data_IF_619090517931
#
_entry.id   IF_619090517931
#
_cell.length_a   1.000
_cell.length_b   1.000
_cell.length_c   1.000
_cell.angle_alpha   90.00
_cell.angle_beta   90.00
_cell.angle_gamma   90.00
#
_symmetry.space_group_name_H-M   'P 1'
#
loop_
_entity.id
_entity.type
_entity.pdbx_description
1 polymer ?
#
# COMPACT_ATOMS: atom_id res chain seq x y z
N UNK A 1 -59.46 -25.69 56.81
CA UNK A 1 -58.99 -25.29 55.51
C UNK A 1 -57.32 -24.53 55.62
N UNK A 2 -57.32 -24.02 54.44
CA UNK A 2 -55.52 -23.76 53.82
C UNK A 2 -54.64 -24.28 53.97
N UNK A 3 -54.07 -25.57 52.95
CA UNK A 3 -52.77 -25.63 52.82
C UNK A 3 -51.78 -24.35 51.64
N UNK A 4 -51.37 -24.12 52.60
CA UNK A 4 -50.02 -23.49 51.51
C UNK A 4 -49.47 -23.95 50.72
N UNK A 5 -49.19 -23.26 49.35
CA UNK A 5 -48.72 -23.82 48.15
C UNK A 5 -47.38 -22.85 48.89
N UNK A 6 -46.08 -23.82 48.34
CA UNK A 6 -44.62 -23.26 48.10
C UNK A 6 -44.48 -22.85 46.46
N UNK A 7 -43.66 -21.77 46.44
CA UNK A 7 -43.30 -21.20 45.51
C UNK A 7 -41.86 -21.81 45.20
N UNK A 8 -41.80 -22.35 44.06
CA UNK A 8 -40.22 -23.12 43.38
C UNK A 8 -39.60 -21.78 42.75
N UNK A 9 -38.83 -21.61 43.55
CA UNK A 9 -37.83 -20.43 42.66
C UNK A 9 -36.94 -21.48 41.78
N UNK A 10 -37.29 -21.27 39.73
CA UNK A 10 -36.38 -21.83 39.14
C UNK A 10 -35.10 -21.01 39.21
N UNK A 11 -33.89 -21.67 39.02
CA UNK A 11 -32.35 -21.05 38.52
C UNK A 11 -32.81 -21.21 37.27
N UNK A 12 -32.13 -19.95 37.03
CA UNK A 12 -31.61 -19.86 35.39
C UNK A 12 -30.44 -20.18 35.28
N UNK A 13 -30.02 -21.44 34.79
CA UNK A 13 -28.88 -21.27 34.69
C UNK A 13 -28.44 -21.04 33.08
N UNK A 14 -26.91 -19.83 33.38
CA UNK A 14 -26.61 -18.91 32.52
C UNK A 14 -25.65 -19.91 31.62
N UNK A 15 -25.92 -19.28 30.07
CA UNK A 15 -24.67 -18.95 28.77
C UNK A 15 -23.20 -20.04 29.53
N UNK A 16 -23.11 -21.14 29.88
CA UNK A 16 -22.08 -21.86 29.19
C UNK A 16 -22.07 -22.78 28.18
N UNK A 17 -23.06 -22.74 27.44
CA UNK A 17 -23.38 -24.04 26.43
C UNK A 17 -23.25 -23.15 24.90
N UNK A 18 -23.37 -21.91 24.74
CA UNK A 18 -23.71 -21.30 23.37
C UNK A 18 -21.57 -21.42 23.08
N UNK A 19 -20.92 -21.33 24.00
CA UNK A 19 -19.16 -21.35 22.89
C UNK A 19 -18.68 -22.58 22.75
N UNK A 20 -19.00 -23.90 23.27
CA UNK A 20 -18.62 -25.37 22.63
C UNK A 20 -19.12 -25.83 22.15
N UNK A 21 -20.12 -24.99 21.07
CA UNK A 21 -20.68 -25.18 19.46
C UNK A 21 -20.06 -25.16 18.41
N UNK A 22 -19.81 -24.00 18.70
CA UNK A 22 -19.24 -23.03 17.51
C UNK A 22 -17.78 -23.81 17.19
N UNK A 23 -17.33 -24.61 18.21
CA UNK A 23 -15.38 -25.10 17.70
C UNK A 23 -15.83 -26.31 17.01
N UNK A 24 -16.75 -26.91 16.92
CA UNK A 24 -17.25 -28.65 16.15
C UNK A 24 -17.46 -27.99 14.81
N UNK A 25 -18.46 -27.33 14.68
CA UNK A 25 -18.92 -27.10 13.07
C UNK A 25 -17.95 -26.37 12.55
N UNK A 26 -16.21 -26.04 12.61
CA UNK A 26 -15.45 -25.28 11.59
C UNK A 26 -13.98 -25.92 11.04
N UNK A 27 -14.14 -27.14 11.56
CA UNK A 27 -13.30 -28.85 11.53
C UNK A 27 -13.46 -29.33 10.38
N UNK A 28 -14.76 -29.48 9.31
CA UNK A 28 -14.70 -30.14 8.21
C UNK A 28 -15.21 -29.52 6.87
N UNK A 29 -14.84 -28.50 6.59
CA UNK A 29 -14.69 -27.90 5.31
C UNK A 29 -13.62 -27.04 5.05
N UNK A 30 -12.18 -27.88 4.97
CA UNK A 30 -11.44 -28.39 3.80
C UNK A 30 -10.68 -29.54 3.70
N UNK A 31 -11.09 -30.01 2.85
CA UNK A 31 -10.91 -30.86 2.02
C UNK A 31 -9.58 -30.86 0.89
N UNK A 32 -8.39 -31.09 1.24
CA UNK A 32 -7.10 -31.45 0.33
C UNK A 32 -7.23 -31.38 -1.18
N UNK A 33 -6.62 -29.15 -1.84
CA UNK A 33 -6.12 -29.43 -2.83
C UNK A 33 -4.68 -30.15 -3.16
N UNK A 34 -4.81 -30.94 -3.90
CA UNK A 34 -3.26 -31.64 -4.10
C UNK A 34 -2.29 -30.37 -4.92
N UNK A 35 -1.27 -30.97 -4.43
CA UNK A 35 0.24 -30.22 -4.41
C UNK A 35 0.72 -30.41 -5.63
N UNK A 36 0.74 -29.18 -6.74
CA UNK A 36 1.47 -29.60 -7.69
C UNK A 36 2.84 -28.98 -7.77
N UNK A 37 3.78 -29.66 -7.46
CA UNK A 37 5.11 -29.78 -8.17
C UNK A 37 5.90 -28.74 -8.99
N UNK A 38 5.55 -27.43 -8.50
CA UNK A 38 6.42 -26.29 -9.45
C UNK A 38 8.10 -26.53 -9.19
N UNK A 39 8.79 -26.81 -10.40
CA UNK A 39 10.57 -27.01 -10.50
C UNK A 39 10.95 -25.52 -9.95
N UNK A 40 11.73 -25.30 -8.76
CA UNK A 40 12.86 -24.18 -8.52
C UNK A 40 14.18 -24.38 -9.54
N UNK A 41 14.60 -23.48 -9.59
CA UNK A 41 15.76 -23.34 -10.01
C UNK A 41 16.94 -23.11 -9.19
N UNK A 42 18.35 -23.09 -9.25
CA UNK A 42 19.14 -23.57 -7.80
C UNK A 42 19.82 -22.60 -7.12
N UNK A 43 19.81 -22.48 -6.17
CA UNK A 43 19.98 -21.49 -4.37
C UNK A 43 21.39 -21.47 -5.07
N UNK A 44 22.08 -21.41 -5.38
CA UNK A 44 24.00 -20.79 -5.68
C UNK A 44 24.43 -19.30 -5.88
N UNK A 45 24.54 -18.36 -5.64
CA UNK A 45 24.81 -17.26 -5.53
C UNK A 45 24.67 -16.05 -5.37
N UNK A 46 23.94 -15.62 -4.15
CA UNK A 46 23.64 -14.37 -3.13
C UNK A 46 23.77 -14.52 -2.25
N UNK A 47 25.05 -14.74 -1.27
CA UNK A 47 25.19 -15.13 -0.05
C UNK A 47 25.99 -14.12 0.32
N UNK A 48 26.77 -12.94 -0.43
CA UNK A 48 28.44 -11.75 0.21
C UNK A 48 28.08 -10.58 -0.26
N UNK A 49 26.25 -9.96 -0.14
CA UNK A 49 26.26 -8.75 0.52
C UNK A 49 25.43 -7.77 0.96
N UNK A 50 26.01 -8.06 2.37
CA UNK A 50 25.04 -7.67 3.07
C UNK A 50 25.74 -7.09 4.30
N UNK A 51 26.84 -6.20 3.91
CA UNK A 51 27.30 -4.71 4.82
C UNK A 51 27.58 -3.54 3.80
N UNK A 52 26.93 -2.82 4.16
CA UNK A 52 26.80 -1.10 3.37
C UNK A 52 25.51 -1.05 2.32
N UNK A 53 24.99 -0.06 2.67
CA UNK A 53 24.71 0.87 3.52
C UNK A 53 23.53 1.78 2.38
N UNK A 54 22.56 2.37 3.05
CA UNK A 54 21.62 3.75 2.73
C UNK A 54 21.59 4.04 0.76
N UNK A 55 20.64 3.38 0.70
CA UNK A 55 20.19 3.54 -1.14
C UNK A 55 19.25 3.12 -1.05
N UNK A 56 17.93 3.27 -0.19
CA UNK A 56 16.28 2.63 -0.57
C UNK A 56 15.25 3.57 -0.56
N UNK A 57 15.90 5.02 -0.58
CA UNK A 57 15.03 5.74 -0.54
C UNK A 57 15.41 6.88 -2.62
N UNK A 58 15.84 6.51 -2.84
CA UNK A 58 16.17 7.31 -4.41
C UNK A 58 15.06 6.83 -5.66
N UNK A 59 14.46 5.91 -5.37
CA UNK A 59 13.74 5.44 -6.38
C UNK A 59 12.50 6.10 -6.89
N UNK A 60 12.07 6.95 -6.52
CA UNK A 60 10.79 7.80 -6.67
C UNK A 60 11.21 8.88 -7.92
N UNK A 61 12.04 9.56 -7.73
CA UNK A 61 12.83 10.56 -8.55
C UNK A 61 12.49 9.89 -10.33
N UNK A 62 13.72 9.24 -10.09
CA UNK A 62 13.99 8.16 -11.16
C UNK A 62 12.92 7.58 -11.83
N UNK A 63 11.89 7.09 -11.02
CA UNK A 63 10.49 6.36 -11.95
C UNK A 63 9.79 7.65 -12.57
N UNK A 64 9.39 8.69 -12.07
CA UNK A 64 8.87 9.76 -12.50
C UNK A 64 9.46 10.58 -13.97
N UNK A 65 10.50 10.77 -13.87
CA UNK A 65 11.47 11.72 -14.86
C UNK A 65 11.54 10.00 -15.65
N UNK A 66 11.37 9.00 -16.17
CA UNK A 66 11.47 7.77 -16.93
C UNK A 66 10.30 8.01 -18.11
N UNK A 67 9.44 8.05 -16.85
CA UNK A 67 7.17 8.01 -18.20
C UNK A 67 7.84 9.52 -18.79
N UNK A 68 7.87 10.87 -18.23
CA UNK A 68 7.92 12.03 -19.07
C UNK A 68 8.40 12.05 -20.26
N UNK A 69 9.50 10.86 -20.46
CA UNK A 69 10.31 10.61 -21.97
C UNK A 69 9.74 9.74 -22.52
N UNK A 70 9.20 8.60 -22.42
CA UNK A 70 8.77 7.92 -23.29
C UNK A 70 7.68 7.34 -24.29
N UNK A 71 6.77 8.88 -24.37
CA UNK A 71 5.89 8.89 -25.37
C UNK A 71 6.75 10.45 -26.45
N UNK A 72 7.52 9.62 -27.38
CA UNK A 72 7.75 10.12 -28.52
C UNK A 72 8.04 9.10 -29.66
N UNK A 73 7.55 8.11 -29.90
CA UNK A 73 7.91 7.16 -31.20
C UNK A 73 6.57 6.79 -31.46
N UNK A 74 5.87 7.44 -32.48
CA UNK A 74 4.67 6.82 -33.54
C UNK A 74 4.41 5.82 -33.59
N UNK A 75 3.57 4.55 -33.24
CA UNK A 75 3.49 3.41 -33.65
C UNK A 75 2.40 3.30 -34.94
N UNK A 76 3.08 2.82 -35.89
CA UNK A 76 2.21 2.71 -37.58
C UNK A 76 1.33 1.43 -36.93
N UNK A 77 0.06 1.50 -37.05
CA UNK A 77 -1.24 1.24 -37.35
C UNK A 77 -1.27 -0.06 -37.90
N UNK A 78 -1.24 -1.91 -37.64
CA UNK A 78 -1.63 -2.72 -38.66
C UNK A 78 -2.93 -3.81 -38.03
N UNK A 79 -3.22 -3.63 -38.19
CA UNK A 79 -4.47 -4.08 -37.72
C UNK A 79 -4.92 -6.00 -37.67
N UNK A 80 -5.83 -6.25 -36.88
CA UNK A 80 -6.52 -7.23 -36.10
C UNK A 80 -6.18 -8.17 -34.98
N UNK A 81 -6.01 -7.99 -34.03
CA UNK A 81 -7.14 -9.33 -33.17
C UNK A 81 -8.30 -8.79 -31.86
N UNK A 82 -9.25 -8.87 -31.90
CA UNK A 82 -10.18 -8.15 -31.39
C UNK A 82 -10.01 -9.07 -29.50
N UNK A 83 -9.48 -8.76 -28.93
CA UNK A 83 -9.35 -9.04 -27.14
C UNK A 83 -9.56 -7.60 -26.11
N UNK A 84 -10.74 -7.24 -26.15
CA UNK A 84 -11.16 -6.29 -25.07
C UNK A 84 -10.37 -6.43 -23.97
N UNK A 85 -8.70 -6.07 -24.01
CA UNK A 85 -8.21 -5.75 -23.11
C UNK A 85 -8.93 -4.12 -22.26
N UNK A 86 -9.90 -3.92 -21.28
CA UNK A 86 -10.52 -2.91 -21.03
C UNK A 86 -8.82 -2.24 -20.43
N UNK A 87 -8.28 -1.41 -21.12
CA UNK A 87 -7.63 -0.45 -20.21
C UNK A 87 -8.55 0.57 -19.68
N UNK A 88 -8.27 0.80 -17.50
CA UNK A 88 -9.26 1.24 -17.06
C UNK A 88 -8.27 2.42 -16.91
N UNK A 89 -9.01 3.42 -17.57
CA UNK A 89 -8.90 4.97 -18.02
C UNK A 89 -9.69 5.59 -17.00
N UNK A 90 -8.67 6.08 -15.83
CA UNK A 90 -9.75 6.91 -14.52
C UNK A 90 -9.36 8.38 -15.13
N UNK A 91 -10.36 9.18 -15.00
CA UNK A 91 -9.92 10.32 -15.01
C UNK A 91 -8.85 10.98 -13.27
N UNK A 92 -7.93 11.95 -13.68
CA UNK A 92 -7.34 12.47 -12.28
C UNK A 92 -7.97 12.22 -11.28
N UNK A 93 -9.54 13.01 -11.34
CA UNK A 93 -10.50 13.00 -10.16
C UNK A 93 -10.81 12.12 -9.62
N UNK A 94 -11.49 11.12 -10.78
CA UNK A 94 -11.52 9.40 -10.16
C UNK A 94 -10.73 8.89 -9.47
N UNK A 95 -9.64 9.14 -10.33
CA UNK A 95 -8.19 8.22 -9.34
C UNK A 95 -8.05 8.91 -7.38
N UNK A 96 -7.96 10.18 -7.42
CA UNK A 96 -8.61 11.08 -6.56
C UNK A 96 -9.54 10.11 -5.35
N UNK A 97 -10.51 10.54 -6.02
CA UNK A 97 -11.51 9.85 -5.17
C UNK A 97 -11.70 8.52 -4.88
N UNK A 98 -11.17 7.69 -5.77
CA UNK A 98 -11.08 6.20 -5.44
C UNK A 98 -10.02 5.91 -4.50
N UNK A 99 -8.89 7.32 -4.36
CA UNK A 99 -8.19 6.91 -3.43
C UNK A 99 -8.51 7.15 -2.22
N UNK A 100 -8.82 8.19 -2.59
CA UNK A 100 -9.10 9.23 -1.26
C UNK A 100 -10.11 8.02 -0.16
N UNK A 101 -11.15 7.43 -0.96
CA UNK A 101 -11.72 6.26 -0.34
C UNK A 101 -11.66 5.25 0.40
N UNK A 102 -9.92 4.73 -0.07
CA UNK A 102 -9.39 3.43 0.07
C UNK A 102 -8.77 4.00 1.20
N UNK A 103 -8.14 5.05 1.64
CA UNK A 103 -7.57 5.83 2.74
C UNK A 103 -8.42 6.08 3.67
N UNK A 104 -9.37 6.60 3.50
CA UNK A 104 -10.41 7.08 4.54
C UNK A 104 -10.69 5.19 5.17
N UNK A 105 -10.91 4.36 4.54
CA UNK A 105 -11.49 3.32 4.70
C UNK A 105 -10.15 2.81 5.87
N UNK A 106 -8.62 3.02 5.25
CA UNK A 106 -7.93 2.57 6.04
C UNK A 106 -6.85 3.39 7.34
N UNK A 107 -8.03 4.18 7.33
CA UNK A 107 -7.42 5.09 8.08
C UNK A 107 -7.65 4.56 9.95
N UNK A 108 -8.42 3.79 10.16
CA UNK A 108 -8.99 3.01 11.59
C UNK A 108 -7.33 2.14 11.83
N UNK A 109 -6.59 1.20 10.64
CA UNK A 109 -6.04 0.73 11.49
C UNK A 109 -4.53 1.08 11.23
N UNK A 110 -4.34 2.73 10.10
CA UNK A 110 -2.96 3.28 10.15
C UNK A 110 -2.96 4.40 11.00
N UNK A 111 -3.58 5.53 10.97
CA UNK A 111 -4.04 6.50 11.82
C UNK A 111 -3.14 7.80 10.96
N UNK A 112 -3.10 7.54 9.48
CA UNK A 112 -2.46 8.27 8.63
C UNK A 112 -3.34 9.33 8.20
N UNK A 113 -3.54 10.56 7.86
CA UNK A 113 -4.15 11.55 7.42
C UNK A 113 -4.72 11.14 6.15
N UNK A 114 -5.50 10.58 5.58
CA UNK A 114 -6.29 10.16 4.38
C UNK A 114 -5.57 11.27 3.37
N UNK A 115 -5.09 12.77 3.42
CA UNK A 115 -5.26 13.64 2.54
C UNK A 115 -3.78 13.41 2.22
N UNK A 116 -2.81 13.07 3.18
CA UNK A 116 -1.25 12.72 3.28
C UNK A 116 -1.13 11.34 2.23
N UNK A 117 -2.19 10.54 2.32
CA UNK A 117 -1.99 8.99 1.91
C UNK A 117 -2.42 8.83 0.17
N UNK A 118 -3.65 9.64 -0.16
CA UNK A 118 -4.08 10.49 -1.37
C UNK A 118 -3.12 11.19 -1.88
N UNK A 119 -2.41 12.16 -1.47
CA UNK A 119 -1.45 12.91 -2.20
C UNK A 119 0.01 12.44 -2.46
N UNK A 120 0.29 11.35 -1.77
CA UNK A 120 1.30 10.39 -2.07
C UNK A 120 1.01 9.65 -3.22
N UNK A 121 0.17 9.07 -2.91
CA UNK A 121 -0.49 8.44 -4.45
C UNK A 121 -0.48 8.96 -5.00
N UNK A 122 -1.05 10.37 -6.08
CA UNK A 122 -1.09 11.25 -6.83
C UNK A 122 0.27 11.03 -7.63
N UNK A 123 1.08 11.69 -6.62
CA UNK A 123 2.28 12.20 -6.43
C UNK A 123 3.26 10.83 -7.96
N UNK A 124 2.91 9.72 -6.54
CA UNK A 124 4.25 8.74 -6.57
C UNK A 124 3.33 7.76 -7.61
N UNK A 125 2.22 8.26 -8.37
CA UNK A 125 2.23 7.01 -9.69
C UNK A 125 1.68 7.63 -10.66
N UNK A 126 1.28 9.09 -10.48
CA UNK A 126 1.09 9.65 -11.83
C UNK A 126 -0.84 9.33 -11.98
N UNK A 127 -1.12 9.57 -10.75
CA UNK A 127 -2.53 9.97 -10.51
C UNK A 127 -3.16 7.82 -11.29
N UNK A 128 -2.24 7.12 -10.92
CA UNK A 128 -2.41 5.68 -11.28
C UNK A 128 -1.41 5.25 -12.73
N UNK A 129 -1.42 6.08 -13.51
CA UNK A 129 -0.59 6.06 -14.62
C UNK A 129 0.85 5.28 -15.16
N UNK A 130 1.34 5.61 -13.69
CA UNK A 130 2.75 4.78 -14.38
C UNK A 130 2.56 3.24 -14.30
N UNK A 131 3.35 2.99 -15.54
CA UNK A 131 3.27 1.34 -15.05
C UNK A 131 3.34 0.32 -14.14
N UNK A 132 3.86 1.01 -12.85
CA UNK A 132 4.23 0.51 -12.40
C UNK A 132 2.69 0.25 -10.55
N UNK A 133 1.95 1.08 -11.09
CA UNK A 133 0.60 1.36 -10.48
C UNK A 133 -0.25 0.75 -11.54
N UNK A 134 -0.57 1.12 -12.60
CA UNK A 134 -1.68 0.47 -13.68
C UNK A 134 -1.54 -0.94 -14.14
N UNK A 135 0.08 -1.97 -14.15
CA UNK A 135 -0.11 -3.51 -14.47
C UNK A 135 -0.12 -3.95 -13.07
N UNK A 136 1.16 -3.34 -11.97
CA UNK A 136 1.41 -3.83 -10.76
C UNK A 136 0.46 -3.31 -9.27
N UNK A 137 -0.85 -2.38 -9.45
CA UNK A 137 -1.05 -1.90 -8.37
C UNK A 137 -0.62 -1.20 -7.32
N UNK A 138 1.05 -0.94 -7.91
CA UNK A 138 1.93 -0.73 -6.67
C UNK A 138 2.00 1.06 -6.85
N UNK A 139 1.29 1.72 -5.92
CA UNK A 139 1.23 3.35 -5.91
C UNK A 139 2.44 4.02 -5.64
N UNK A 140 3.11 3.59 -4.55
CA UNK A 140 4.06 3.99 -3.86
C UNK A 140 5.08 3.76 -4.33
N UNK A 141 5.51 2.95 -5.16
CA UNK A 141 7.09 2.24 -5.34
C UNK A 141 7.46 1.87 -4.42
N UNK A 142 6.69 0.83 -3.75
CA UNK A 142 7.16 0.27 -2.42
C UNK A 142 7.95 -1.18 -2.78
N UNK A 143 9.37 -1.29 -2.69
CA UNK A 143 10.25 -2.27 -3.08
C UNK A 143 9.85 -3.61 -1.98
N UNK A 144 10.04 -4.92 -2.55
CA UNK A 144 10.38 -5.89 -1.84
C UNK A 144 11.22 -5.98 -1.49
N UNK A 145 11.49 -7.13 -0.04
CA UNK A 145 12.57 -7.36 0.87
C UNK A 145 12.70 -8.49 1.29
N UNK A 146 11.22 -9.29 1.11
CA UNK A 146 11.34 -11.12 1.33
C UNK A 146 10.83 -11.78 -0.13
N UNK A 147 11.98 -12.64 -0.12
CA UNK A 147 11.72 -13.50 -1.86
C UNK A 147 10.53 -14.34 -1.67
N UNK A 148 9.39 -14.26 -0.33
CA UNK A 148 7.98 -14.89 -0.19
C UNK A 148 7.06 -13.43 -0.62
N UNK A 149 7.54 -12.11 -1.21
CA UNK A 149 6.39 -11.26 -1.67
C UNK A 149 5.74 -11.34 -2.79
N UNK A 150 4.84 -11.29 -3.52
CA UNK A 150 4.75 -11.03 -4.90
C UNK A 150 5.65 -9.80 -5.22
N UNK A 151 6.43 -9.91 -6.34
CA UNK A 151 7.46 -8.99 -6.68
C UNK A 151 7.58 -8.78 -8.44
N UNK A 152 7.62 -8.32 -8.95
CA UNK A 152 8.25 -7.77 -10.27
C UNK A 152 9.28 -7.40 -10.25
N UNK A 153 10.31 -7.52 -11.01
CA UNK A 153 12.29 -7.04 -11.27
C UNK A 153 11.88 -6.01 -12.00
N UNK A 154 11.74 -4.42 -12.14
CA UNK A 154 11.74 -3.43 -13.01
C UNK A 154 13.09 -2.87 -12.81
N UNK A 155 13.22 -1.94 -14.19
CA UNK A 155 14.95 -1.03 -14.34
C UNK A 155 14.06 0.51 -13.47
N UNK A 156 15.11 0.97 -12.69
CA UNK A 156 14.57 1.71 -12.33
C UNK A 156 16.38 3.08 -12.39
N UNK A 157 15.94 4.42 -12.18
CA UNK A 157 17.03 4.82 -12.27
C UNK A 157 17.76 5.30 -10.37
N UNK A 158 19.20 5.00 -10.45
CA UNK A 158 19.37 5.41 -8.79
C UNK A 158 20.44 6.11 -8.87
N UNK A 159 20.75 6.85 -8.27
CA UNK A 159 21.67 8.25 -8.12
C UNK A 159 22.73 7.64 -7.10
N UNK A 160 23.48 6.83 -7.64
CA UNK A 160 25.21 6.72 -6.68
C UNK A 160 26.07 7.47 -7.30
N UNK A 161 27.16 7.71 -6.69
CA UNK A 161 28.35 8.90 -6.52
C UNK A 161 27.96 9.89 -7.42
N UNK A 162 27.05 10.25 -7.35
CA UNK A 162 27.29 11.40 -8.06
C UNK A 162 26.13 11.64 -9.63
N UNK A 163 26.20 9.96 -10.04
CA UNK A 163 25.68 9.48 -11.12
C UNK A 163 24.12 9.10 -11.10
N UNK A 164 23.28 8.92 -12.24
CA UNK A 164 22.18 7.90 -12.49
C UNK A 164 22.51 7.24 -13.04
N UNK A 165 22.43 5.66 -12.33
CA UNK A 165 22.43 4.32 -13.10
C UNK A 165 21.10 3.96 -13.03
N UNK A 166 21.05 2.94 -14.12
CA UNK A 166 20.12 1.98 -14.22
C UNK A 166 19.97 0.98 -13.60
N UNK A 167 19.43 0.41 -12.77
CA UNK A 167 19.30 -0.64 -11.55
C UNK A 167 17.92 -1.89 -11.59
N UNK A 168 18.43 -2.83 -12.09
CA UNK A 168 16.90 -3.71 -11.49
C UNK A 168 16.40 -4.01 -10.45
N UNK A 169 14.91 -3.34 -9.54
CA UNK A 169 14.58 -3.62 -8.30
C UNK A 169 13.46 -4.41 -8.03
N UNK A 170 13.65 -5.16 -7.23
CA UNK A 170 12.63 -5.82 -6.78
C UNK A 170 11.23 -4.94 -6.57
N UNK A 171 9.89 -4.90 -7.03
CA UNK A 171 8.79 -3.85 -6.62
C UNK A 171 7.77 -4.96 -6.39
N UNK A 172 6.81 -4.90 -5.13
CA UNK A 172 5.48 -5.56 -5.05
C UNK A 172 5.03 -5.42 -5.75
N UNK A 173 4.21 -6.71 -5.87
CA UNK A 173 2.74 -6.29 -6.74
C UNK A 173 1.53 -6.58 -5.88
N UNK A 174 0.26 -5.72 -6.31
CA UNK A 174 -0.72 -6.08 -5.58
C UNK A 174 -1.99 -6.52 -6.66
N UNK A 175 -2.60 -6.84 -5.68
CA UNK A 175 -3.82 -7.29 -6.28
C UNK A 175 -4.79 -6.21 -6.22
N UNK A 176 -4.64 -5.08 -6.39
CA UNK A 176 -5.32 -3.96 -6.03
C UNK A 176 -4.93 -2.80 -5.62
N UNK A 177 -5.21 -1.29 -5.92
CA UNK A 177 -4.85 -0.18 -5.29
C UNK A 177 -5.17 -0.15 -3.78
N UNK A 178 -6.43 -0.54 -3.41
CA UNK A 178 -6.39 -0.72 -1.58
C UNK A 178 -5.36 -1.51 -1.16
N UNK A 179 -5.38 -2.52 -1.95
CA UNK A 179 -4.19 -2.86 -0.75
C UNK A 179 -2.59 -2.53 -0.68
N UNK A 180 -2.67 -1.98 -2.00
CA UNK A 180 -1.13 -0.99 -2.18
C UNK A 180 -1.24 0.17 -0.49
N UNK A 181 -2.66 0.98 -0.84
CA UNK A 181 -2.84 2.05 0.14
C UNK A 181 -2.84 1.03 1.43
N UNK A 182 -3.37 -0.13 1.90
CA UNK A 182 -3.43 -0.62 3.19
C UNK A 182 -1.49 -1.18 3.36
N UNK A 183 -0.97 -1.53 2.90
CA UNK A 183 0.43 -1.76 2.53
C UNK A 183 1.44 -0.57 2.99
N UNK A 184 1.33 0.87 2.14
CA UNK A 184 1.43 1.78 2.85
C UNK A 184 1.03 2.73 3.86
N UNK A 185 -0.10 2.47 4.62
CA UNK A 185 -0.61 2.96 5.51
C UNK A 185 -0.38 1.74 6.77
N UNK A 186 0.06 0.98 6.79
CA UNK A 186 1.21 -0.27 7.75
C UNK A 186 2.42 0.33 8.13
N UNK A 187 3.13 0.67 6.52
CA UNK A 187 4.61 1.38 6.52
C UNK A 187 4.81 2.47 7.90
N UNK A 188 3.79 3.52 7.46
CA UNK A 188 3.50 4.72 7.73
C UNK A 188 3.17 4.56 9.42
N UNK A 189 2.55 3.75 9.71
CA UNK A 189 2.05 3.21 10.89
C UNK A 189 3.35 2.57 11.93
N UNK A 190 3.63 1.50 11.56
CA UNK A 190 4.93 0.95 12.06
C UNK A 190 6.24 1.11 12.00
N UNK A 191 6.39 2.47 10.80
CA UNK A 191 7.60 2.49 10.65
C UNK A 191 8.33 1.21 9.95
N UNK A 192 9.66 1.90 9.69
CA UNK A 192 10.57 0.21 9.36
C UNK A 192 11.19 -0.51 9.48
N UNK A 193 11.30 -1.52 9.10
CA UNK A 193 11.98 -2.99 9.71
C UNK A 193 13.32 -2.61 10.39
N UNK A 194 14.25 -1.47 10.09
CA UNK A 194 15.66 -0.84 10.98
C UNK A 194 14.94 -0.19 12.03
N UNK A 195 13.76 0.69 12.02
CA UNK A 195 13.35 1.81 12.85
C UNK A 195 11.48 1.78 12.81
N UNK A 196 11.17 1.63 13.65
CA UNK A 196 9.98 1.06 14.24
C UNK A 196 8.58 2.95 14.14
N UNK A 197 10.21 3.72 14.97
CA UNK A 197 9.56 5.29 15.03
C UNK A 197 10.05 5.66 14.07
N UNK A 198 10.33 5.24 13.14
CA UNK A 198 10.85 6.39 12.11
C UNK A 198 9.89 7.21 11.34
N UNK A 199 8.53 7.11 11.45
CA UNK A 199 7.63 7.59 10.75
C UNK A 199 6.30 8.62 12.11
N UNK A 200 7.49 8.04 13.14
CA UNK A 200 6.06 9.12 14.22
C UNK A 200 5.73 10.37 14.24
N UNK A 201 6.33 11.54 13.68
CA UNK A 201 6.10 12.59 13.06
C UNK A 201 5.11 12.98 12.22
N UNK A 202 4.42 11.72 11.35
CA UNK A 202 3.76 11.91 10.69
C UNK A 202 2.26 11.34 11.24
N UNK A 203 2.32 10.28 12.62
CA UNK A 203 1.65 10.01 13.40
C UNK A 203 1.12 11.10 14.41
N UNK A 204 1.91 11.95 14.62
CA UNK A 204 1.49 12.94 15.73
C UNK A 204 1.37 14.15 15.19
N UNK A 205 1.63 14.30 13.90
CA UNK A 205 0.85 15.64 13.45
C UNK A 205 -0.46 16.22 13.35
N UNK A 206 -0.51 17.51 13.46
CA UNK A 206 -1.84 17.99 13.91
C UNK A 206 -2.46 18.48 13.12
N UNK A 207 -2.19 18.62 11.66
CA UNK A 207 -2.17 19.16 10.00
C UNK A 207 -1.46 18.08 9.30
N UNK A 208 -2.46 18.25 8.43
CA UNK A 208 -1.51 17.42 6.62
C UNK A 208 -0.06 18.28 6.35
N UNK A 209 -0.16 19.78 6.64
CA UNK A 209 1.56 20.28 6.19
C UNK A 209 2.02 19.77 7.49
N UNK A 210 1.95 19.94 8.90
CA UNK A 210 2.73 19.07 9.67
C UNK A 210 3.18 17.58 9.12
N UNK A 211 2.38 16.69 8.67
CA UNK A 211 2.40 15.34 8.20
C UNK A 211 3.36 15.36 6.78
N UNK A 212 3.18 16.21 6.16
CA UNK A 212 3.97 16.64 4.86
C UNK A 212 5.53 16.80 4.98
N UNK A 213 5.79 18.02 6.02
CA UNK A 213 6.86 18.38 6.74
C UNK A 213 7.49 17.12 7.56
N UNK A 214 6.68 16.10 8.66
CA UNK A 214 7.32 14.41 8.97
C UNK A 214 7.79 13.96 8.13
N UNK A 215 7.24 13.87 6.79
CA UNK A 215 7.81 12.98 5.99
C UNK A 215 9.05 13.20 5.09
N UNK A 216 9.33 14.48 4.91
CA UNK A 216 9.96 15.12 4.54
C UNK A 216 11.34 15.27 5.24
N UNK A 217 11.07 15.40 6.70
CA UNK A 217 12.27 15.07 7.99
C UNK A 217 12.48 13.64 8.03
N UNK A 218 12.12 13.33 7.93
CA UNK A 218 12.37 11.15 7.80
C UNK A 218 12.75 10.90 6.48
N UNK A 219 12.69 12.21 5.79
CA UNK A 219 13.11 11.56 4.13
C UNK A 219 12.81 10.38 3.71
N UNK A 220 11.54 10.85 3.54
CA UNK A 220 10.50 9.46 2.50
C UNK A 220 10.63 9.77 1.27
N UNK A 221 11.37 11.35 0.89
CA UNK A 221 11.70 11.04 -0.55
C UNK A 221 13.01 12.10 -0.63
N UNK A 222 14.02 11.73 -1.21
CA UNK A 222 15.02 12.68 -1.85
C UNK A 222 14.23 14.16 -2.27
N UNK A 223 13.39 14.16 -2.95
CA UNK A 223 13.47 15.75 -2.95
C UNK A 223 12.99 17.04 -2.21
N UNK A 224 13.76 17.71 -2.40
CA UNK A 224 14.23 18.68 -1.10
C UNK A 224 12.57 19.89 -1.12
N UNK A 225 11.71 19.48 -1.74
CA UNK A 225 10.52 20.27 -1.90
C UNK A 225 9.36 19.15 -1.74
N UNK A 226 9.55 17.72 -1.54
CA UNK A 226 8.55 17.17 -0.90
C UNK A 226 7.19 17.45 -0.18
N UNK A 227 7.75 18.13 0.42
CA UNK A 227 6.65 18.43 1.63
C UNK A 227 5.74 19.40 0.85
N UNK A 228 6.21 20.67 -0.10
CA UNK A 228 5.43 21.59 -0.47
C UNK A 228 4.55 20.84 -1.58
N UNK A 229 4.99 19.98 -2.57
CA UNK A 229 4.47 19.21 -3.01
C UNK A 229 3.25 18.58 -2.80
N UNK A 230 3.40 17.88 -1.82
CA UNK A 230 1.78 17.17 -0.95
C UNK A 230 1.25 18.28 -0.79
N UNK A 231 1.85 19.28 0.00
CA UNK A 231 0.53 20.31 0.43
C UNK A 231 0.07 21.20 -1.04
N UNK A 232 0.83 21.29 -2.23
CA UNK A 232 0.35 21.69 -3.36
C UNK A 232 -1.18 20.61 -3.67
N UNK A 233 -0.67 19.70 -3.64
CA UNK A 233 -1.60 18.32 -3.89
C UNK A 233 -2.71 18.85 -3.30
N UNK A 234 -2.91 18.58 -2.09
CA UNK A 234 -4.04 18.59 -1.26
C UNK A 234 -4.56 19.90 -1.41
N UNK A 235 -3.95 20.82 -1.21
CA UNK A 235 -4.73 22.41 -1.42
C UNK A 235 -5.61 22.12 -2.98
N UNK A 236 -4.67 21.88 -4.10
CA UNK A 236 -5.45 21.74 -5.30
C UNK A 236 -6.94 20.82 -5.64
N UNK A 237 -6.35 19.43 -4.88
CA UNK A 237 -7.77 18.60 -4.86
C UNK A 237 -8.21 18.41 -3.52
N UNK A 238 -7.98 19.70 -3.00
CA UNK A 238 -9.27 19.60 -2.16
C UNK A 238 -9.11 18.37 -1.02
N UNK A 239 -8.36 17.85 -0.67
CA UNK A 239 -8.32 16.36 0.14
C UNK A 239 -8.74 16.49 1.33
N UNK A 240 -8.13 17.66 2.35
CA UNK A 240 -9.01 17.36 3.40
C UNK A 240 -10.47 17.11 3.78
N UNK A 241 -10.95 17.14 2.27
CA UNK A 241 -12.40 16.43 2.76
C UNK A 241 -12.44 14.99 3.10
N UNK A 242 -11.38 14.67 2.93
CA UNK A 242 -11.30 12.82 3.34
C UNK A 242 -10.69 12.64 4.70
N UNK A 243 -10.20 13.85 5.34
CA UNK A 243 -9.59 13.91 6.81
C UNK A 243 -10.56 14.08 7.56
N UNK A 244 -11.97 15.07 7.21
CA UNK A 244 -13.18 15.27 8.13
C UNK A 244 -13.72 14.38 7.78
N UNK A 245 -13.94 13.12 7.21
CA UNK A 245 -14.45 11.70 7.25
C UNK A 245 -14.21 10.74 7.98
N UNK A 246 -12.99 11.02 8.51
CA UNK A 246 -12.64 10.35 10.08
C UNK A 246 -12.30 10.97 11.18
N UNK A 247 -12.39 12.35 11.16
CA UNK A 247 -12.41 13.07 12.57
C UNK A 247 -13.19 13.46 13.40
#
# INVERSE_FOLDING_TARGET
MAKKKKQTRRKVKGWQGWVKGYQQAFGLIFKKRRHRKVRYLSKKKRTQRRKEIWLGTLAILGLMLFFLSQDYQGVPTSSDTSSEEVEMVYTDQEFVDLVGQYAVTEYPNSHVLPSIVTAQAVLESNFGKSQLSSEYFNLFGRKSYSPNDPSVDLPTQEFVNGQYITVDEPFRVYTSWEESVADHGRLLANGTSWNETHYNGVLNASSYKEAAYALQEAGYATDPNYAESLIDVIERYELTRFDNRVQ
#
